data_IF_948394661131
#
_entry.id   IF_948394661131
#
_cell.length_a   1.000
_cell.length_b   1.000
_cell.length_c   1.000
_cell.angle_alpha   90.00
_cell.angle_beta   90.00
_cell.angle_gamma   90.00
#
_symmetry.space_group_name_H-M   'P 1'
#
loop_
_entity.id
_entity.type
_entity.pdbx_description
1 polymer ?
#
# COMPACT_ATOMS: atom_id res chain seq x y z
N UNK A 1 -5.07 17.74 6.70
CA UNK A 1 -5.94 16.23 6.21
C UNK A 1 -5.05 15.44 7.66
N UNK A 2 -5.51 14.67 7.69
CA UNK A 2 -5.21 14.02 9.29
C UNK A 2 -5.34 12.47 8.49
N UNK A 3 -4.08 12.26 7.90
CA UNK A 3 -3.83 10.63 7.24
C UNK A 3 -2.86 10.14 8.13
N UNK A 4 -3.15 8.63 8.24
CA UNK A 4 -2.64 7.38 8.46
C UNK A 4 -1.98 6.86 7.17
N UNK A 5 -0.53 6.56 7.99
CA UNK A 5 0.07 5.53 6.95
C UNK A 5 0.79 4.49 7.63
N UNK A 6 0.30 3.18 6.95
CA UNK A 6 0.66 1.73 7.73
C UNK A 6 2.32 1.80 6.75
N UNK A 7 2.84 1.73 7.23
CA UNK A 7 3.97 1.43 6.39
C UNK A 7 5.44 0.16 7.00
N UNK A 8 5.62 -0.64 5.87
CA UNK A 8 6.53 -1.55 6.26
C UNK A 8 7.60 -1.98 5.18
N UNK A 9 8.79 -2.46 5.52
CA UNK A 9 9.85 -2.53 5.09
C UNK A 9 10.70 -1.29 4.11
N UNK A 10 11.51 -1.63 3.09
CA UNK A 10 12.03 -0.95 2.21
C UNK A 10 11.18 0.10 1.48
N UNK A 11 9.78 -0.30 1.02
CA UNK A 11 8.80 0.44 0.30
C UNK A 11 7.77 1.07 1.12
N UNK A 12 7.47 0.67 2.25
CA UNK A 12 7.28 1.68 3.45
C UNK A 12 8.19 2.93 3.79
N UNK A 13 9.21 2.48 4.07
CA UNK A 13 10.56 3.67 4.50
C UNK A 13 10.37 5.00 3.40
N UNK A 14 10.86 4.45 1.92
CA UNK A 14 10.66 5.02 0.86
C UNK A 14 10.02 5.77 0.25
N UNK A 15 8.51 5.15 0.33
CA UNK A 15 7.01 6.04 0.49
C UNK A 15 6.59 7.04 1.13
N UNK A 16 7.28 7.03 2.40
CA UNK A 16 7.25 7.47 3.67
C UNK A 16 8.23 8.90 3.87
N UNK A 17 9.25 8.84 3.29
CA UNK A 17 10.86 9.62 3.34
C UNK A 17 10.01 10.67 2.18
N UNK A 18 9.35 9.98 1.18
CA UNK A 18 8.98 10.70 -0.35
C UNK A 18 7.65 11.74 0.15
N UNK A 19 6.68 10.97 0.46
CA UNK A 19 5.94 11.87 1.27
C UNK A 19 5.73 13.02 1.85
N UNK A 20 7.06 13.06 3.02
CA UNK A 20 7.38 14.29 4.14
C UNK A 20 7.96 15.17 3.49
N UNK A 21 9.19 14.42 1.89
CA UNK A 21 9.96 15.48 0.92
C UNK A 21 8.83 16.41 0.41
N UNK A 22 7.11 15.81 -0.11
CA UNK A 22 6.58 16.60 -0.89
C UNK A 22 5.45 17.27 0.30
N UNK A 23 6.29 17.32 1.43
CA UNK A 23 5.17 17.82 2.92
C UNK A 23 3.70 17.29 3.09
N UNK A 24 3.78 16.09 2.44
CA UNK A 24 2.46 15.50 3.02
C UNK A 24 2.90 14.89 4.26
N UNK A 25 2.90 15.56 5.02
CA UNK A 25 2.58 14.80 6.46
C UNK A 25 1.67 13.89 7.14
N UNK A 26 2.29 12.65 8.08
CA UNK A 26 1.34 11.42 8.42
C UNK A 26 0.45 12.44 9.73
N UNK A 27 -0.33 12.13 10.17
CA UNK A 27 -0.83 11.94 11.54
C UNK A 27 -0.17 11.49 12.25
N UNK A 28 -0.02 10.45 12.13
CA UNK A 28 0.33 8.89 12.69
C UNK A 28 0.75 7.87 11.62
N UNK A 29 1.72 7.74 11.87
CA UNK A 29 2.62 5.93 10.92
C UNK A 29 2.29 4.75 12.31
N UNK A 30 1.89 4.11 11.29
CA UNK A 30 1.75 2.78 11.97
C UNK A 30 2.61 1.25 11.26
N UNK A 31 3.08 0.70 12.50
CA UNK A 31 4.45 -0.56 11.53
C UNK A 31 3.91 -1.08 12.64
N UNK A 32 3.73 -2.56 11.90
CA UNK A 32 3.13 -4.22 12.45
C UNK A 32 3.89 -5.00 13.19
N UNK A 33 5.52 -4.20 13.14
CA UNK A 33 6.49 -5.31 14.42
C UNK A 33 8.13 -4.19 14.80
N UNK A 34 8.27 -4.04 15.91
CA UNK A 34 9.70 -3.70 16.41
C UNK A 34 10.89 -3.82 15.04
N UNK A 35 10.76 -4.83 14.39
CA UNK A 35 12.13 -4.97 13.41
C UNK A 35 11.69 -3.47 12.24
N UNK A 36 11.18 -3.54 12.07
CA UNK A 36 10.80 -2.06 11.35
C UNK A 36 11.86 -0.84 12.03
N UNK A 37 13.12 -0.59 12.25
CA UNK A 37 13.77 -0.05 12.60
C UNK A 37 14.27 1.12 11.77
N UNK A 38 14.41 0.70 11.08
CA UNK A 38 14.37 2.48 9.53
C UNK A 38 13.45 3.23 9.76
N UNK A 39 11.99 2.36 9.63
CA UNK A 39 10.98 3.82 9.61
C UNK A 39 10.76 4.25 10.85
N UNK A 40 11.08 3.55 12.13
CA UNK A 40 11.04 3.85 13.72
C UNK A 40 12.01 5.29 13.55
N UNK A 41 13.22 5.40 13.09
CA UNK A 41 14.43 5.66 13.24
C UNK A 41 14.10 6.87 12.13
N UNK A 42 13.75 6.87 11.21
CA UNK A 42 13.08 7.90 10.54
C UNK A 42 12.19 8.80 11.09
N UNK A 43 11.30 8.30 11.68
CA UNK A 43 9.87 8.84 12.53
C UNK A 43 10.59 9.78 13.85
N UNK A 44 11.42 8.91 14.58
CA UNK A 44 12.20 9.37 15.66
C UNK A 44 12.75 10.45 15.48
N UNK A 45 14.26 10.77 14.29
CA UNK A 45 14.88 11.76 13.61
C UNK A 45 13.77 12.65 12.66
N UNK A 46 12.49 13.12 12.43
CA UNK A 46 11.66 13.61 11.69
C UNK A 46 10.65 14.15 12.81
N UNK A 47 10.45 13.51 14.10
CA UNK A 47 9.74 13.98 15.01
C UNK A 47 7.91 13.72 14.56
N UNK A 48 8.07 12.48 13.97
CA UNK A 48 6.73 12.00 13.04
C UNK A 48 6.15 11.10 14.62
N UNK A 49 4.62 11.21 14.91
CA UNK A 49 4.40 10.02 15.58
C UNK A 49 3.76 8.51 15.08
N UNK A 50 4.30 7.78 15.54
CA UNK A 50 4.68 6.69 15.60
C UNK A 50 3.97 5.63 16.17
N UNK A 51 3.53 4.64 15.93
CA UNK A 51 2.86 3.45 17.15
C UNK A 51 3.43 1.57 16.18
N UNK A 52 3.61 0.97 17.37
CA UNK A 52 3.82 -0.02 16.80
C UNK A 52 2.48 -0.53 17.52
N UNK A 53 1.99 -1.31 16.07
CA UNK A 53 0.51 -1.89 16.17
C UNK A 53 0.84 -3.58 15.94
N UNK A 54 0.94 -4.73 16.39
CA UNK A 54 0.79 -6.10 15.90
C UNK A 54 -0.48 -5.90 15.50
N UNK A 55 -1.04 -7.24 14.52
CA UNK A 55 -2.29 -7.35 13.78
C UNK A 55 -3.57 -7.45 14.79
N UNK A 56 -3.31 -8.08 15.81
CA UNK A 56 -4.33 -8.36 16.53
C UNK A 56 -4.68 -7.13 17.48
N UNK A 57 -4.19 -6.19 17.39
CA UNK A 57 -4.84 -4.87 18.20
C UNK A 57 -4.85 -3.72 17.46
N UNK A 58 -4.41 -4.03 16.28
CA UNK A 58 -5.16 -2.86 15.16
C UNK A 58 -6.68 -2.66 15.44
N UNK A 59 -7.78 -3.41 15.35
CA UNK A 59 -8.92 -2.85 15.66
C UNK A 59 -9.12 -2.10 16.89
N UNK A 60 -8.78 -2.94 17.90
CA UNK A 60 -9.21 -2.46 18.99
C UNK A 60 -8.06 -0.84 19.34
N UNK A 61 -7.58 -0.69 18.65
CA UNK A 61 -6.95 0.90 18.81
C UNK A 61 -7.41 1.87 18.18
N UNK A 62 -8.21 0.98 16.93
CA UNK A 62 -9.15 2.07 16.02
C UNK A 62 -10.94 2.17 16.75
N UNK A 63 -11.15 1.22 17.71
CA UNK A 63 -12.34 1.32 18.20
C UNK A 63 -12.71 2.72 18.83
N UNK A 64 -11.32 3.42 19.00
CA UNK A 64 -12.36 4.70 19.72
C UNK A 64 -12.74 5.77 19.05
N UNK A 65 -12.24 5.52 17.88
CA UNK A 65 -12.55 6.37 16.49
C UNK A 65 -13.57 6.51 15.52
N UNK A 66 -14.12 7.86 15.25
CA UNK A 66 -15.51 7.26 14.88
C UNK A 66 -15.39 7.18 12.72
N UNK A 67 -16.54 6.83 12.45
CA UNK A 67 -16.59 6.93 11.07
C UNK A 67 -16.14 8.26 10.53
N UNK A 68 -15.22 7.65 9.40
CA UNK A 68 -14.80 8.89 8.24
C UNK A 68 -13.83 9.88 8.87
N UNK A 69 -13.75 9.39 10.57
CA UNK A 69 -12.54 10.43 11.01
C UNK A 69 -11.58 10.72 10.43
N UNK A 70 -10.85 10.20 9.59
CA UNK A 70 -9.59 10.07 8.87
C UNK A 70 -9.91 10.58 7.50
N UNK A 71 -8.93 11.64 6.81
CA UNK A 71 -8.82 11.46 5.43
C UNK A 71 -8.53 10.49 4.59
N UNK A 72 -7.13 9.75 4.74
CA UNK A 72 -6.51 8.64 4.00
C UNK A 72 -5.99 7.96 4.70
N UNK A 73 -6.42 6.35 4.56
CA UNK A 73 -5.33 5.42 5.01
C UNK A 73 -4.35 5.44 4.23
N UNK A 74 -2.96 4.98 4.20
CA UNK A 74 -2.00 4.69 2.84
C UNK A 74 -1.68 3.37 3.75
N UNK A 75 -1.71 2.44 2.99
CA UNK A 75 -0.98 0.80 2.93
C UNK A 75 -0.01 1.07 2.15
N UNK A 76 1.23 1.31 2.55
CA UNK A 76 2.32 1.49 2.07
C UNK A 76 3.52 -0.05 2.48
N UNK A 77 3.22 -0.67 1.54
CA UNK A 77 3.91 -2.63 1.73
C UNK A 77 3.34 -2.49 3.33
N UNK A 78 2.61 -3.02 3.79
CA UNK A 78 2.09 -3.51 5.05
C UNK A 78 1.44 -4.43 4.76
N UNK A 79 1.82 -5.30 5.77
CA UNK A 79 1.71 -7.00 5.54
C UNK A 79 0.68 -7.78 6.41
N UNK A 80 -0.34 -6.66 7.20
CA UNK A 80 -1.35 -6.81 7.66
C UNK A 80 -2.74 -6.35 6.75
N UNK A 81 -3.81 -7.55 6.99
CA UNK A 81 -4.68 -7.34 6.61
C UNK A 81 -5.62 -6.69 7.06
N UNK A 82 -6.23 -5.07 6.63
CA UNK A 82 -6.82 -4.24 7.64
C UNK A 82 -8.82 -4.59 7.44
N UNK A 83 -8.63 -4.78 8.69
CA UNK A 83 -10.74 -4.79 8.60
C UNK A 83 -11.06 -4.06 7.88
N UNK A 84 -12.46 -4.23 7.58
CA UNK A 84 -13.67 -3.37 7.45
C UNK A 84 -13.94 -2.08 8.42
N UNK A 85 -13.72 -2.78 9.03
CA UNK A 85 -14.22 -2.26 10.75
C UNK A 85 -13.55 -0.86 10.96
N UNK A 86 -11.76 -1.45 10.50
CA UNK A 86 -11.02 0.20 10.67
C UNK A 86 -11.01 0.87 9.14
N UNK A 87 -11.16 0.10 8.31
CA UNK A 87 -11.56 0.71 6.82
C UNK A 87 -12.56 1.74 7.05
N UNK A 88 -13.76 1.35 7.55
CA UNK A 88 -14.63 2.17 8.02
C UNK A 88 -14.74 3.90 8.48
N UNK A 89 -13.25 3.58 9.23
CA UNK A 89 -13.11 5.16 9.53
C UNK A 89 -12.28 6.11 8.83
N UNK A 90 -11.65 5.84 7.41
CA UNK A 90 -11.03 6.49 7.00
C UNK A 90 -12.06 6.93 5.27
N UNK A 91 -11.69 7.93 5.44
CA UNK A 91 -13.34 8.92 3.70
C UNK A 91 -12.05 7.76 2.42
N UNK A 92 -10.96 7.56 2.27
CA UNK A 92 -10.53 7.32 1.52
C UNK A 92 -9.17 6.35 1.69
N UNK A 93 -9.04 5.55 0.96
CA UNK A 93 -8.09 4.28 1.05
C UNK A 93 -6.92 4.16 0.08
N UNK A 94 -5.67 3.58 0.65
CA UNK A 94 -4.58 3.81 -0.75
C UNK A 94 -3.84 2.03 -0.48
N UNK A 95 -3.63 1.49 -0.95
CA UNK A 95 -3.12 0.03 -1.51
C UNK A 95 -1.43 0.34 -2.44
N UNK A 96 -0.48 -0.08 -2.06
CA UNK A 96 0.55 -0.65 -3.06
C UNK A 96 0.70 -1.62 -3.12
N UNK A 97 0.16 -2.35 -4.38
CA UNK A 97 0.26 -4.01 -4.40
C UNK A 97 0.92 -3.98 -6.09
N UNK A 98 1.75 -4.99 -5.65
CA UNK A 98 2.92 -5.19 -6.66
C UNK A 98 2.42 -6.49 -7.43
N UNK A 99 1.16 -6.20 -7.88
CA UNK A 99 0.57 -7.40 -8.87
C UNK A 99 -0.08 -6.28 -9.83
N UNK A 100 -0.80 -6.35 -11.72
CA UNK A 100 -1.90 -5.61 -12.34
C UNK A 100 -2.49 -6.85 -11.52
N UNK A 101 -3.78 -6.33 -10.92
CA UNK A 101 -5.09 -6.65 -10.41
C UNK A 101 -5.64 -6.68 -11.48
N UNK A 102 -6.87 -7.92 -11.72
CA UNK A 102 -6.75 -8.69 -10.65
C UNK A 102 -6.43 -10.12 -10.86
N UNK A 103 -5.14 -9.93 -11.44
CA UNK A 103 -3.86 -11.22 -11.33
C UNK A 103 -3.07 -11.37 -10.43
N UNK A 104 -2.85 -12.16 -9.68
CA UNK A 104 -2.30 -12.22 -8.70
C UNK A 104 -2.59 -11.63 -7.46
N UNK A 105 -3.37 -11.28 -6.98
CA UNK A 105 -3.94 -11.00 -5.52
C UNK A 105 -3.40 -11.78 -4.13
N UNK A 106 -3.05 -10.70 -3.52
CA UNK A 106 -2.69 -11.29 -1.77
C UNK A 106 -1.25 -11.28 -1.63
N UNK A 107 -0.49 -12.67 -1.07
CA UNK A 107 1.07 -12.13 -0.72
C UNK A 107 1.69 -13.11 -2.12
N UNK A 108 3.17 -12.80 -1.80
CA UNK A 108 3.95 -13.59 -2.64
C UNK A 108 3.89 -13.40 -4.32
N UNK A 109 3.32 -12.19 -4.57
CA UNK A 109 3.01 -11.96 -6.24
C UNK A 109 4.03 -12.20 -7.19
N UNK A 110 5.41 -12.26 -7.04
CA UNK A 110 6.00 -12.73 -8.03
C UNK A 110 6.74 -14.02 -8.53
N UNK A 111 6.28 -14.86 -7.44
CA UNK A 111 6.15 -16.49 -7.12
C UNK A 111 5.24 -16.77 -8.16
N UNK A 112 3.64 -16.54 -7.67
CA UNK A 112 2.65 -16.52 -8.38
C UNK A 112 3.04 -15.93 -9.87
N UNK A 113 3.16 -14.64 -10.42
CA UNK A 113 3.94 -14.33 -11.31
C UNK A 113 4.56 -15.20 -12.77
N UNK A 114 5.47 -15.87 -12.22
CA UNK A 114 6.92 -16.40 -12.41
C UNK A 114 6.05 -18.15 -12.19
N UNK A 115 5.23 -18.57 -11.39
CA UNK A 115 4.02 -19.90 -11.70
C UNK A 115 3.10 -19.66 -12.57
N UNK A 116 2.67 -19.36 -12.82
CA UNK A 116 1.41 -18.82 -13.88
C UNK A 116 1.24 -18.36 -14.97
N UNK A 117 2.38 -17.51 -15.64
CA UNK A 117 2.91 -16.58 -16.65
C UNK A 117 1.73 -15.80 -16.07
N UNK A 118 1.19 -15.23 -15.46
CA UNK A 118 0.49 -14.09 -15.47
C UNK A 118 0.92 -12.93 -15.55
N UNK A 119 -0.15 -11.83 -15.89
CA UNK A 119 0.42 -10.56 -16.39
C UNK A 119 1.33 -9.94 -15.13
N UNK A 120 2.54 -9.66 -15.50
CA UNK A 120 2.94 -8.66 -14.59
C UNK A 120 2.75 -7.31 -14.60
N UNK A 121 2.68 -6.36 -13.43
CA UNK A 121 2.73 -5.29 -13.09
C UNK A 121 2.45 -4.79 -11.97
N UNK A 122 2.29 -3.14 -11.31
CA UNK A 122 1.71 -2.78 -10.16
C UNK A 122 0.41 -2.18 -10.06
N UNK A 123 -0.28 -1.72 -9.09
CA UNK A 123 -1.14 -1.27 -8.88
C UNK A 123 -1.47 -0.28 -7.78
N UNK A 124 -1.84 0.59 -7.34
CA UNK A 124 -2.18 1.49 -6.56
C UNK A 124 -3.96 1.18 -6.71
N UNK A 125 -4.63 0.72 -5.50
CA UNK A 125 -5.54 0.61 -5.49
C UNK A 125 -6.77 0.35 -4.02
N UNK A 126 -7.73 0.90 -4.12
CA UNK A 126 -8.61 1.38 -2.49
C UNK A 126 -8.26 0.04 -2.09
N UNK A 127 -9.15 0.00 -0.59
CA UNK A 127 -8.71 -1.32 0.38
C UNK A 127 -10.07 -1.95 0.29
N UNK A 128 -10.74 -2.75 0.73
CA UNK A 128 -11.88 -2.93 0.13
C UNK A 128 -11.76 -4.61 1.40
N UNK A 129 -13.17 -5.06 1.88
CA UNK A 129 -13.33 -6.26 2.85
C UNK A 129 -12.70 -7.21 2.26
N UNK A 130 -12.71 -7.64 0.82
CA UNK A 130 -11.92 -8.34 0.49
C UNK A 130 -10.40 -8.10 0.03
N UNK A 131 -9.47 -8.82 -0.06
CA UNK A 131 -8.41 -8.26 -0.45
C UNK A 131 -7.80 -8.41 -1.75
N UNK A 132 -7.28 -7.07 -2.02
CA UNK A 132 -7.41 -6.93 -3.46
C UNK A 132 -8.10 -6.55 -4.57
N UNK A 133 -9.21 -6.62 -3.95
CA UNK A 133 -10.75 -6.74 -4.72
C UNK A 133 -10.98 -5.14 -4.90
N UNK A 134 -10.50 -4.19 -4.53
CA UNK A 134 -10.73 -3.02 -4.24
C UNK A 134 -10.90 -2.44 -5.62
N UNK A 135 -11.37 -0.98 -6.38
CA UNK A 135 -11.15 -0.41 -7.00
C UNK A 135 -9.88 0.03 -7.21
N UNK A 136 -9.68 0.15 -8.60
CA UNK A 136 -8.45 0.90 -9.24
C UNK A 136 -8.21 2.22 -9.27
N UNK A 137 -7.20 3.18 -8.63
CA UNK A 137 -6.58 4.37 -8.94
C UNK A 137 -6.07 4.31 -10.61
N UNK A 138 -5.05 3.38 -10.09
CA UNK A 138 -4.26 3.13 -11.14
C UNK A 138 -3.07 2.13 -11.37
N UNK A 139 -2.92 1.63 -12.55
CA UNK A 139 -2.01 0.73 -12.70
C UNK A 139 -1.45 0.38 -13.97
N UNK A 140 -0.14 -0.50 -13.53
CA UNK A 140 0.93 -0.67 -14.48
C UNK A 140 1.59 -1.56 -15.54
N UNK A 141 1.75 -2.13 -16.70
CA UNK A 141 2.40 -3.41 -16.69
C UNK A 141 3.20 -3.31 -16.67
N UNK A 142 4.07 -4.81 -16.61
CA UNK A 142 5.67 -4.53 -16.15
C UNK A 142 6.19 -5.64 -16.87
N UNK A 143 7.06 -5.17 -17.97
CA UNK A 143 8.31 -5.93 -18.52
C UNK A 143 9.42 -7.07 -18.17
N UNK A 144 9.33 -7.95 -18.12
CA UNK A 144 10.69 -8.21 -17.57
C UNK A 144 11.23 -9.46 -18.47
N UNK A 145 12.59 -10.22 -18.77
CA UNK A 145 12.82 -10.99 -19.33
C UNK A 145 13.49 -12.46 -18.37
N UNK A 146 13.00 -13.52 -19.47
CA UNK A 146 13.26 -14.69 -18.86
C UNK A 146 15.02 -15.08 -19.24
N UNK A 147 15.19 -15.65 -18.56
CA UNK A 147 15.16 -16.50 -17.30
C UNK A 147 15.12 -15.61 -16.07
N UNK A 148 14.38 -15.55 -14.74
CA UNK A 148 14.13 -14.14 -14.27
C UNK A 148 13.98 -15.07 -12.62
N UNK A 149 14.93 -14.86 -11.45
CA UNK A 149 14.47 -15.14 -9.97
C UNK A 149 12.71 -14.62 -9.55
N UNK A 150 12.30 -14.86 -8.49
CA UNK A 150 11.25 -14.28 -7.85
C UNK A 150 11.68 -12.99 -7.24
N UNK A 151 13.24 -13.15 -6.85
CA UNK A 151 13.74 -12.07 -5.75
C UNK A 151 14.25 -10.97 -6.71
N UNK A 152 14.42 -11.08 -7.88
CA UNK A 152 14.97 -10.15 -9.02
C UNK A 152 13.62 -9.59 -9.61
N UNK A 153 12.37 -10.47 -9.68
CA UNK A 153 11.07 -9.30 -10.20
C UNK A 153 10.33 -9.12 -8.88
N UNK A 154 10.40 -9.05 -8.12
CA UNK A 154 10.49 -8.66 -6.83
C UNK A 154 10.83 -7.78 -6.54
N UNK A 155 12.09 -7.06 -6.74
CA UNK A 155 13.19 -5.84 -6.96
C UNK A 155 12.47 -5.26 -8.39
N UNK A 156 12.08 -5.71 -8.85
CA UNK A 156 11.37 -4.29 -10.16
C UNK A 156 9.76 -4.23 -9.96
N UNK A 157 9.38 -5.02 -9.27
CA UNK A 157 8.41 -4.51 -9.26
C UNK A 157 8.07 -3.38 -7.64
N UNK A 158 8.79 -4.26 -6.78
CA UNK A 158 8.92 -2.52 -5.77
C UNK A 158 9.70 -1.51 -6.72
N UNK A 159 10.19 -1.07 -7.58
CA UNK A 159 10.58 0.33 -7.98
C UNK A 159 9.81 0.43 -9.17
N UNK A 160 8.95 0.02 -9.39
CA UNK A 160 7.84 0.16 -10.83
C UNK A 160 6.97 0.84 -9.86
N UNK A 161 6.72 0.30 -8.70
CA UNK A 161 5.25 0.40 -7.78
C UNK A 161 5.86 1.94 -6.82
N UNK A 162 6.93 2.36 -6.62
CA UNK A 162 6.91 3.30 -5.92
C UNK A 162 7.16 4.32 -6.76
N UNK A 163 7.49 4.41 -8.53
CA UNK A 163 7.40 5.16 -9.42
C UNK A 163 6.00 5.33 -9.87
N UNK A 164 5.04 4.51 -10.09
CA UNK A 164 3.85 4.37 -10.31
C UNK A 164 2.82 5.11 -9.71
N UNK A 165 3.62 5.16 -7.83
CA UNK A 165 3.25 6.03 -6.63
C UNK A 165 3.28 7.38 -6.55
N UNK A 166 4.43 7.96 -6.92
CA UNK A 166 5.29 9.01 -6.82
C UNK A 166 4.52 9.84 -8.42
N UNK A 167 4.80 9.58 -9.15
CA UNK A 167 3.90 10.05 -10.32
C UNK A 167 2.45 10.48 -10.34
N UNK A 168 1.70 9.47 -9.45
CA UNK A 168 0.30 9.19 -9.37
C UNK A 168 0.25 9.76 -8.28
N UNK A 169 0.60 10.09 -6.84
CA UNK A 169 -0.06 10.59 -5.98
C UNK A 169 -0.74 12.15 -5.48
N UNK A 170 0.14 13.20 -6.23
CA UNK A 170 -0.89 13.95 -5.86
C UNK A 170 -2.09 14.52 -7.11
N UNK A 171 -2.01 13.33 -8.30
CA UNK A 171 -2.98 13.26 -9.03
C UNK A 171 -4.42 12.51 -8.27
N UNK A 172 -4.20 11.64 -7.64
CA UNK A 172 -5.10 11.03 -6.73
C UNK A 172 -5.09 12.06 -5.41
N UNK A 173 -4.91 12.90 -5.21
CA UNK A 173 -5.15 13.64 -3.41
C UNK A 173 -5.85 14.70 -4.41
N UNK A 174 -5.74 15.26 -5.43
CA UNK A 174 -6.59 16.52 -5.96
C UNK A 174 -7.77 15.84 -6.93
N UNK A 175 -8.03 14.23 -6.72
CA UNK A 175 -9.33 14.06 -7.74
C UNK A 175 -9.13 13.95 -8.76
N UNK A 176 -8.17 14.53 -10.00
CA UNK A 176 -7.55 14.36 -10.86
C UNK A 176 -7.88 12.50 -11.53
N UNK A 177 -7.50 11.86 -10.94
CA UNK A 177 -7.85 10.59 -11.00
C UNK A 177 -9.45 9.67 -10.79
N UNK A 178 -9.82 9.34 -11.22
CA UNK A 178 -11.33 8.27 -10.85
C UNK A 178 -10.93 6.71 -10.62
N UNK A 179 -11.78 6.93 -9.36
CA UNK A 179 -11.52 4.96 -9.18
C UNK A 179 -12.31 4.25 -10.33
N UNK A 180 -11.76 3.39 -10.81
CA UNK A 180 -12.27 2.53 -11.56
C UNK A 180 -12.76 0.68 -10.92
N UNK A 181 -13.42 -0.07 -11.44
CA UNK A 181 -13.71 -1.14 -11.06
C UNK A 181 -13.64 -1.88 -11.77
N UNK A 182 -13.21 -3.32 -11.91
CA UNK A 182 -12.72 -4.39 -12.64
C UNK A 182 -13.88 -5.25 -12.99
N UNK A 183 -13.74 -5.56 -13.84
CA UNK A 183 -15.30 -6.73 -14.35
C UNK A 183 -14.45 -7.67 -14.45
N UNK A 184 -12.99 -7.95 -14.45
CA UNK A 184 -12.57 -8.94 -14.97
C UNK A 184 -12.19 -10.36 -13.88
N UNK A 185 -12.79 -11.55 -14.01
CA UNK A 185 -12.41 -12.47 -13.08
C UNK A 185 -10.70 -12.47 -13.09
N UNK A 186 -10.02 -12.27 -12.00
CA UNK A 186 -8.60 -12.38 -12.35
C UNK A 186 -7.95 -14.04 -11.75
N UNK A 187 -6.79 -14.55 -11.72
CA UNK A 187 -6.40 -15.74 -11.13
C UNK A 187 -6.13 -15.16 -10.00
N UNK A 188 -6.19 -15.81 -8.96
CA UNK A 188 -5.87 -16.25 -7.19
C UNK A 188 -4.27 -16.73 -7.11
#
# INVERSE_FOLDING_TARGET
MKNIFFCGKDVGLKSLMWLYEQKYYPYLVIVNSKSEIEIINFCKKKKIKYKILFKNKIDQYFSKFKKNEFDWLLSLWNPSVISSFVLKKFKNTLNLHPSYIPYCKGADTAAWIIRTGSIAGVTLNEMSQRVDEGRIWVRKKVKFQLPITGLSLQRILKQKLLELFFNNWKKIINKNLKLKKISIKGTK
#
